data_IF_240179277110
#
_entry.id   IF_240179277110
#
_cell.length_a   1.000
_cell.length_b   1.000
_cell.length_c   1.000
_cell.angle_alpha   90.00
_cell.angle_beta   90.00
_cell.angle_gamma   90.00
#
_symmetry.space_group_name_H-M   'P 1'
#
loop_
_entity.id
_entity.type
_entity.pdbx_description
1 polymer ?
#
# COMPACT_ATOMS: atom_id res chain seq x y z
N UNK A 1 14.77 -3.18 5.26
CA UNK A 1 15.94 -1.98 5.46
C UNK A 1 14.59 -0.21 5.78
N UNK A 2 13.51 -0.31 5.36
CA UNK A 2 13.28 0.88 4.73
C UNK A 2 12.47 1.58 5.56
N UNK A 3 11.89 0.78 7.12
CA UNK A 3 11.35 1.58 7.96
C UNK A 3 12.20 1.82 9.36
N UNK A 4 13.44 0.97 9.46
CA UNK A 4 14.34 1.40 10.54
C UNK A 4 15.48 1.28 10.31
N UNK A 5 16.29 2.57 10.59
CA UNK A 5 17.59 2.07 10.41
C UNK A 5 18.61 1.96 11.61
N UNK A 6 18.16 0.76 12.10
CA UNK A 6 19.30 -0.25 12.77
C UNK A 6 19.49 -1.02 11.95
N UNK A 7 20.76 -2.10 12.53
CA UNK A 7 21.68 -3.04 12.14
C UNK A 7 20.58 -4.24 12.37
N UNK A 8 20.73 -5.38 12.10
CA UNK A 8 20.32 -6.96 12.27
C UNK A 8 19.81 -7.28 13.73
N UNK A 9 21.02 -6.81 14.27
CA UNK A 9 20.63 -7.30 16.08
C UNK A 9 20.03 -6.47 16.83
N UNK A 10 20.21 -4.78 16.70
CA UNK A 10 19.38 -3.94 16.77
C UNK A 10 17.65 -4.35 16.70
N UNK A 11 17.62 -4.69 15.25
CA UNK A 11 15.87 -4.72 14.98
C UNK A 11 15.94 -6.10 15.58
N UNK A 12 16.38 -6.88 15.61
CA UNK A 12 16.25 -8.26 16.34
C UNK A 12 15.31 -7.90 18.19
N UNK A 13 16.52 -7.64 18.41
CA UNK A 13 16.36 -6.85 19.79
C UNK A 13 15.02 -5.79 19.83
N UNK A 14 14.52 -4.84 19.45
CA UNK A 14 13.64 -4.28 19.45
C UNK A 14 12.38 -4.66 19.14
N UNK A 15 12.52 -5.89 18.09
CA UNK A 15 11.38 -6.38 17.90
C UNK A 15 10.66 -7.42 19.03
N UNK A 16 11.57 -8.47 19.46
CA UNK A 16 11.56 -9.31 20.05
C UNK A 16 11.29 -8.90 21.48
N UNK A 17 12.21 -8.16 22.26
CA UNK A 17 11.98 -6.99 23.66
C UNK A 17 11.07 -6.22 24.26
N UNK A 18 10.50 -5.51 22.97
CA UNK A 18 9.97 -4.43 23.46
C UNK A 18 8.66 -4.44 22.21
N UNK A 19 8.47 -4.80 20.73
CA UNK A 19 7.51 -4.55 20.41
C UNK A 19 6.64 -5.73 20.40
N UNK A 20 7.30 -6.80 20.23
CA UNK A 20 6.27 -7.90 20.22
C UNK A 20 5.84 -8.04 21.83
N UNK A 21 6.38 -8.23 23.02
CA UNK A 21 5.95 -8.28 24.25
C UNK A 21 4.74 -7.02 24.84
N UNK A 22 5.39 -5.64 24.52
CA UNK A 22 4.63 -4.74 24.74
C UNK A 22 3.99 -3.89 24.17
N UNK A 23 4.31 -3.72 22.76
CA UNK A 23 3.54 -2.85 21.72
C UNK A 23 2.49 -3.59 21.17
N UNK A 24 2.60 -5.02 20.92
CA UNK A 24 2.02 -5.44 19.85
C UNK A 24 0.27 -6.23 20.28
N UNK A 25 -0.02 -6.41 21.88
CA UNK A 25 -0.94 -6.79 22.85
C UNK A 25 -1.65 -5.53 22.70
N UNK A 26 -1.21 -4.09 22.99
CA UNK A 26 -1.91 -2.74 23.08
C UNK A 26 -2.52 -2.22 21.98
N UNK A 27 -1.84 -2.36 20.38
CA UNK A 27 -1.97 -2.34 19.15
C UNK A 27 -3.10 -2.89 18.48
N UNK A 28 -3.37 -4.52 19.03
CA UNK A 28 -3.99 -5.34 18.83
C UNK A 28 -5.56 -4.94 19.22
N UNK A 29 -5.09 -4.23 20.76
CA UNK A 29 -6.84 -3.82 21.29
C UNK A 29 -7.39 -2.62 20.61
N UNK A 30 -6.64 -1.57 20.10
CA UNK A 30 -6.73 -0.32 19.54
C UNK A 30 -7.26 -1.17 17.88
N UNK A 31 -6.53 -2.05 17.28
CA UNK A 31 -7.05 -3.00 16.31
C UNK A 31 -8.36 -3.31 15.89
N UNK A 32 -8.68 -3.78 17.01
CA UNK A 32 -10.34 -4.76 17.06
C UNK A 32 -11.46 -3.64 17.17
N UNK A 33 -11.34 -2.39 18.10
CA UNK A 33 -12.21 -1.54 17.84
C UNK A 33 -12.87 -1.04 16.24
N UNK A 34 -11.99 -1.42 14.73
CA UNK A 34 -12.17 -0.94 14.02
C UNK A 34 -11.89 -2.15 13.09
N UNK A 35 -12.16 -3.72 13.57
CA UNK A 35 -12.01 -5.13 13.08
C UNK A 35 -13.77 -5.07 12.48
N UNK A 36 -13.31 -5.55 11.35
CA UNK A 36 -15.09 -5.72 10.68
C UNK A 36 -15.07 -7.67 10.82
N UNK A 37 -16.82 -7.94 10.69
CA UNK A 37 -17.17 -9.40 10.67
C UNK A 37 -16.05 -10.08 9.74
N UNK A 38 -15.95 -9.89 8.64
CA UNK A 38 -15.00 -10.44 7.43
C UNK A 38 -13.33 -10.22 8.17
N UNK A 39 -13.20 -9.58 8.69
CA UNK A 39 -11.52 -9.46 9.27
C UNK A 39 -11.56 -7.43 9.52
N UNK A 40 -10.11 -7.64 9.14
CA UNK A 40 -9.14 -6.23 8.97
C UNK A 40 -9.77 -5.05 7.98
N UNK A 41 -10.31 -3.98 8.06
CA UNK A 41 -10.74 -3.20 7.24
C UNK A 41 -9.58 -2.95 5.59
N UNK A 42 -8.97 -3.11 6.14
CA UNK A 42 -7.62 -3.01 4.61
C UNK A 42 -7.85 -3.96 3.82
N UNK A 43 -8.02 -5.31 4.90
CA UNK A 43 -7.97 -6.46 3.95
C UNK A 43 -9.30 -6.62 3.07
N UNK A 44 -10.46 -6.37 3.93
CA UNK A 44 -11.42 -6.54 3.23
C UNK A 44 -11.83 -5.07 2.14
N UNK A 45 -11.57 -4.12 2.06
CA UNK A 45 -11.34 -2.90 1.67
C UNK A 45 -10.67 -3.47 0.25
N UNK A 46 -9.11 -3.57 0.44
CA UNK A 46 -8.63 -4.21 -0.93
C UNK A 46 -9.29 -5.64 -1.68
N UNK A 47 -9.73 -6.80 -1.36
CA UNK A 47 -10.91 -7.54 -1.99
C UNK A 47 -11.94 -7.14 -2.38
N UNK A 48 -12.57 -6.02 -2.02
CA UNK A 48 -13.51 -5.47 -2.82
C UNK A 48 -13.50 -4.33 -3.89
N UNK A 49 -12.40 -3.70 -3.49
CA UNK A 49 -11.86 -3.43 -4.88
C UNK A 49 -11.52 -3.77 -5.63
N UNK A 50 -10.39 -4.87 -5.67
CA UNK A 50 -9.64 -6.07 -6.85
C UNK A 50 -10.71 -6.46 -7.27
N UNK A 51 -11.96 -7.09 -6.40
CA UNK A 51 -13.28 -7.85 -7.30
C UNK A 51 -14.11 -6.70 -7.87
N UNK A 52 -14.09 -5.25 -7.78
CA UNK A 52 -14.67 -4.29 -8.90
C UNK A 52 -13.95 -4.18 -9.94
N UNK A 53 -12.63 -3.96 -9.67
CA UNK A 53 -11.52 -3.59 -10.82
C UNK A 53 -11.70 -4.58 -11.55
N UNK A 54 -11.86 -6.25 -11.43
CA UNK A 54 -11.89 -7.21 -12.07
C UNK A 54 -13.09 -7.14 -13.01
N UNK A 55 -14.50 -6.83 -12.32
CA UNK A 55 -15.62 -6.83 -13.10
C UNK A 55 -15.19 -6.35 -14.13
N UNK A 56 -14.90 -4.24 -13.65
CA UNK A 56 -14.56 -3.60 -14.97
C UNK A 56 -14.04 -3.93 -16.19
N UNK A 57 -12.79 -4.71 -15.71
CA UNK A 57 -11.73 -5.36 -16.84
C UNK A 57 -12.59 -6.19 -18.01
N UNK A 58 -13.46 -7.10 -17.20
CA UNK A 58 -14.29 -8.63 -17.87
C UNK A 58 -15.20 -7.75 -18.49
N UNK A 59 -16.14 -6.61 -18.17
CA UNK A 59 -17.46 -6.07 -18.92
C UNK A 59 -16.96 -4.83 -20.01
N UNK A 60 -15.87 -4.82 -19.56
CA UNK A 60 -15.21 -3.96 -21.05
C UNK A 60 -14.46 -5.32 -22.03
N UNK A 61 -14.42 -6.36 -21.49
CA UNK A 61 -13.75 -7.49 -22.54
C UNK A 61 -12.47 -7.27 -22.65
N UNK A 62 -11.94 -6.63 -21.73
CA UNK A 62 -10.16 -6.33 -21.96
C UNK A 62 -9.89 -7.96 -21.04
N UNK A 63 -8.77 -8.44 -21.36
CA UNK A 63 -7.85 -9.50 -20.89
C UNK A 63 -6.91 -9.18 -19.75
N UNK A 64 -7.27 -8.78 -18.73
CA UNK A 64 -6.53 -8.27 -17.42
C UNK A 64 -6.84 -8.84 -16.16
N UNK A 65 -5.80 -9.27 -15.77
CA UNK A 65 -6.13 -10.07 -14.59
C UNK A 65 -5.49 -9.37 -13.55
N UNK A 66 -6.16 -8.93 -12.66
CA UNK A 66 -6.47 -8.27 -11.52
C UNK A 66 -5.93 -9.12 -9.65
N UNK A 67 -4.64 -8.81 -8.63
CA UNK A 67 -4.52 -9.40 -7.83
C UNK A 67 -4.07 -8.56 -7.27
N UNK A 68 -3.81 -8.65 -5.70
CA UNK A 68 -3.60 -7.93 -4.58
C UNK A 68 -2.33 -8.79 -3.93
N UNK A 69 -0.86 -8.09 -3.69
CA UNK A 69 -0.14 -8.31 -2.72
C UNK A 69 0.36 -7.29 -1.54
N UNK A 70 0.24 -7.99 -0.62
CA UNK A 70 0.67 -6.97 0.57
C UNK A 70 1.86 -7.68 0.95
N UNK A 71 2.78 -6.33 1.52
CA UNK A 71 4.40 -6.78 1.97
C UNK A 71 3.91 -7.24 3.47
N UNK A 72 3.43 -7.27 4.30
CA UNK A 72 3.38 -7.76 5.63
C UNK A 72 1.79 -8.89 6.40
N UNK A 73 1.34 -9.64 5.18
CA UNK A 73 0.20 -10.21 5.47
C UNK A 73 -0.12 -10.82 4.13
N UNK A 74 -1.10 -11.97 4.28
CA UNK A 74 -1.23 -12.36 2.84
C UNK A 74 -2.47 -11.98 2.82
N UNK A 75 -2.41 -12.06 1.00
CA UNK A 75 -1.53 -12.88 0.15
C UNK A 75 -0.21 -11.71 -0.06
N UNK A 76 0.47 -12.78 -0.18
CA UNK A 76 2.08 -11.61 0.19
C UNK A 76 2.30 -11.55 -1.53
N UNK A 77 3.18 -10.51 -1.79
CA UNK A 77 3.77 -9.86 -3.14
C UNK A 77 4.49 -11.22 -3.79
N UNK A 78 5.19 -12.21 -3.22
CA UNK A 78 5.84 -13.27 -3.69
C UNK A 78 4.57 -13.86 -4.13
N UNK A 79 3.76 -14.29 -3.18
CA UNK A 79 3.10 -15.24 -3.59
C UNK A 79 2.20 -14.97 -4.85
N UNK A 80 2.07 -13.64 -5.23
CA UNK A 80 0.80 -12.95 -6.36
C UNK A 80 2.01 -12.94 -7.60
N UNK A 81 3.29 -12.68 -6.67
CA UNK A 81 4.07 -12.11 -8.24
C UNK A 81 4.00 -13.91 -8.77
N UNK A 82 4.43 -14.86 -8.07
CA UNK A 82 4.12 -16.74 -8.44
C UNK A 82 3.11 -16.88 -8.91
N UNK A 83 1.75 -16.86 -8.94
CA UNK A 83 0.63 -16.52 -9.33
C UNK A 83 0.82 -15.89 -11.26
N UNK A 84 1.19 -14.79 -11.11
CA UNK A 84 1.02 -14.44 -12.45
C UNK A 84 2.19 -14.87 -12.96
N UNK A 85 3.39 -15.69 -12.81
CA UNK A 85 4.14 -16.54 -13.66
C UNK A 85 3.58 -17.65 -13.56
N UNK A 86 3.06 -18.37 -13.04
CA UNK A 86 2.69 -19.66 -13.10
C UNK A 86 0.91 -19.32 -14.55
N UNK A 87 0.48 -17.95 -14.45
CA UNK A 87 -0.26 -17.57 -15.27
C UNK A 87 0.12 -17.45 -16.69
N UNK A 88 1.39 -17.23 -16.89
CA UNK A 88 2.31 -16.92 -17.79
C UNK A 88 2.21 -15.37 -18.41
N UNK A 89 1.27 -14.78 -17.05
CA UNK A 89 1.12 -13.38 -17.42
C UNK A 89 3.10 -12.40 -17.34
N UNK A 90 3.11 -11.59 -18.52
CA UNK A 90 4.23 -10.85 -18.58
C UNK A 90 4.45 -9.54 -18.96
N UNK A 91 3.14 -8.76 -18.87
CA UNK A 91 3.28 -7.53 -18.37
C UNK A 91 2.42 -7.18 -17.38
N UNK A 92 2.84 -6.99 -16.32
CA UNK A 92 2.78 -6.34 -14.94
C UNK A 92 2.34 -4.76 -14.59
N UNK A 93 1.68 -4.56 -14.71
CA UNK A 93 1.02 -3.11 -13.86
C UNK A 93 1.26 -3.32 -12.25
N UNK A 94 2.04 -2.33 -11.92
CA UNK A 94 2.34 -2.25 -10.10
C UNK A 94 1.63 -0.88 -9.49
N UNK A 95 0.59 -0.93 -8.59
CA UNK A 95 -0.12 0.01 -8.48
C UNK A 95 -0.33 0.07 -7.30
N UNK A 96 0.80 0.60 -6.01
CA UNK A 96 0.84 0.37 -4.81
C UNK A 96 -0.62 1.53 -4.16
N UNK A 97 -1.73 0.89 -3.53
CA UNK A 97 -2.69 2.05 -2.86
C UNK A 97 -2.13 3.43 -2.20
N UNK A 98 -0.86 3.84 -2.29
CA UNK A 98 -0.70 4.77 -1.64
C UNK A 98 -0.69 5.83 -2.14
N UNK A 99 -1.69 7.10 -2.08
CA UNK A 99 -1.52 8.47 -3.04
C UNK A 99 -0.66 8.98 -2.75
N UNK A 100 0.41 8.58 -2.25
CA UNK A 100 1.89 9.35 -2.23
C UNK A 100 2.90 8.59 -2.22
N UNK A 101 3.92 9.30 -2.43
CA UNK A 101 5.08 8.44 -2.73
C UNK A 101 5.81 8.62 -1.40
N UNK A 102 6.69 7.29 -0.83
CA UNK A 102 7.11 7.55 -0.17
C UNK A 102 8.45 6.63 -0.17
N UNK A 103 9.63 6.01 0.44
CA UNK A 103 10.54 5.29 0.64
C UNK A 103 9.98 3.98 1.51
N UNK A 104 9.17 4.45 2.68
CA UNK A 104 8.90 3.53 3.04
C UNK A 104 7.65 2.83 3.00
N UNK A 105 6.74 3.05 1.85
CA UNK A 105 5.43 2.55 1.73
C UNK A 105 5.78 2.37 0.27
N UNK A 106 5.35 3.22 -1.00
CA UNK A 106 5.61 2.45 -2.78
C UNK A 106 6.75 1.82 -3.10
N UNK A 107 8.31 3.09 -2.41
CA UNK A 107 9.32 2.01 -2.75
C UNK A 107 9.59 0.58 -2.07
N UNK A 108 8.98 0.66 -0.87
CA UNK A 108 8.99 -0.86 -0.63
C UNK A 108 8.38 -1.81 -1.39
N UNK A 109 7.13 -1.55 -1.59
CA UNK A 109 6.12 -2.26 -2.49
C UNK A 109 7.13 -2.76 -3.89
N UNK A 110 7.81 -1.77 -4.48
CA UNK A 110 8.38 -1.89 -5.47
C UNK A 110 9.88 -2.49 -5.67
N UNK A 111 10.36 -2.54 -4.33
CA UNK A 111 11.52 -3.04 -4.09
C UNK A 111 11.18 -4.68 -3.91
N UNK A 112 9.77 -5.05 -3.20
CA UNK A 112 9.56 -6.41 -2.64
C UNK A 112 9.15 -6.97 -4.34
N UNK A 113 7.89 -6.57 -4.96
CA UNK A 113 7.85 -6.87 -6.59
C UNK A 113 9.11 -7.37 -7.28
N UNK A 114 10.24 -6.25 -7.29
CA UNK A 114 11.26 -6.59 -8.55
C UNK A 114 12.36 -7.50 -7.78
N UNK A 115 12.28 -8.15 -6.63
CA UNK A 115 12.95 -8.92 -5.74
C UNK A 115 12.48 -10.14 -6.22
N UNK A 116 11.14 -10.28 -6.04
CA UNK A 116 10.27 -11.59 -6.54
C UNK A 116 10.52 -11.72 -8.22
N UNK A 117 10.11 -10.93 -8.89
CA UNK A 117 10.51 -11.05 -10.13
C UNK A 117 12.02 -11.74 -10.75
N UNK A 118 12.90 -11.20 -10.02
CA UNK A 118 14.26 -11.70 -10.13
C UNK A 118 14.67 -13.24 -9.87
N UNK A 119 13.19 -14.05 -9.39
CA UNK A 119 13.58 -15.62 -9.58
C UNK A 119 12.62 -15.99 -10.45
N UNK A 120 12.22 -15.62 -11.26
CA UNK A 120 11.04 -15.93 -12.69
C UNK A 120 12.33 -16.39 -13.42
N UNK A 121 12.06 -17.55 -14.32
CA UNK A 121 12.59 -17.89 -15.33
C UNK A 121 13.02 -17.13 -16.40
N UNK A 122 11.58 -16.18 -16.52
CA UNK A 122 12.04 -15.23 -18.16
C UNK A 122 11.50 -13.72 -17.00
N UNK A 123 12.34 -13.06 -17.39
CA UNK A 123 12.14 -11.68 -16.47
C UNK A 123 10.73 -11.15 -16.95
N UNK A 124 9.40 -10.52 -16.36
CA UNK A 124 8.43 -9.33 -17.07
C UNK A 124 8.63 -8.71 -17.08
N UNK A 125 7.73 -7.89 -18.23
CA UNK A 125 7.96 -6.64 -18.20
C UNK A 125 7.44 -5.62 -17.09
N UNK A 126 7.48 -4.85 -16.01
CA UNK A 126 6.81 -4.08 -14.92
C UNK A 126 7.19 -3.13 -15.16
N UNK A 127 5.86 -2.19 -15.15
CA UNK A 127 5.38 -0.73 -15.19
C UNK A 127 4.98 -0.56 -13.44
N UNK A 128 5.21 0.72 -13.08
CA UNK A 128 5.26 1.37 -11.66
C UNK A 128 4.15 2.72 -11.63
N UNK A 129 3.16 2.34 -10.98
CA UNK A 129 2.44 3.75 -10.57
C UNK A 129 3.03 4.79 -9.49
N UNK A 130 3.86 5.28 -9.64
CA UNK A 130 4.72 6.22 -8.03
C UNK A 130 3.77 6.94 -7.19
N UNK A 131 2.49 7.56 -7.45
CA UNK A 131 1.74 8.45 -6.97
C UNK A 131 0.57 7.90 -7.36
N UNK A 132 -0.86 8.53 -6.86
CA UNK A 132 -1.98 8.91 -7.43
C UNK A 132 -2.39 10.08 -6.71
N UNK A 133 -1.77 10.86 -5.59
CA UNK A 133 -2.49 11.95 -5.13
C UNK A 133 -3.02 13.21 -6.27
N UNK A 134 -2.11 13.38 -7.42
CA UNK A 134 -2.98 14.02 -8.45
C UNK A 134 -3.86 13.94 -9.25
N UNK A 135 -4.26 12.64 -9.40
CA UNK A 135 -4.96 11.77 -10.33
C UNK A 135 -6.45 12.35 -10.40
N UNK A 136 -6.89 13.07 -10.96
CA UNK A 136 -8.40 13.52 -11.38
C UNK A 136 -9.29 12.62 -10.87
N UNK A 137 -9.55 11.23 -11.02
CA UNK A 137 -9.91 10.24 -10.73
C UNK A 137 -10.35 9.90 -9.31
N UNK A 138 -9.13 9.50 -8.89
CA UNK A 138 -8.98 9.57 -7.32
C UNK A 138 -9.35 11.09 -6.80
N UNK A 139 -9.11 12.57 -6.80
CA UNK A 139 -10.13 13.42 -6.36
C UNK A 139 -10.74 13.67 -6.42
N UNK A 140 -11.68 13.21 -7.25
CA UNK A 140 -13.41 13.84 -7.70
C UNK A 140 -13.55 12.47 -6.81
N UNK A 141 -12.99 10.92 -6.49
CA UNK A 141 -13.64 9.95 -5.60
C UNK A 141 -13.64 10.59 -4.53
N UNK A 142 -12.69 11.16 -3.79
CA UNK A 142 -12.64 11.58 -2.55
C UNK A 142 -13.65 12.85 -2.04
N UNK A 143 -13.69 14.16 -3.13
CA UNK A 143 -14.56 15.12 -2.96
C UNK A 143 -15.95 14.30 -2.82
N UNK A 144 -16.33 13.52 -3.58
CA UNK A 144 -17.43 12.37 -3.37
C UNK A 144 -17.87 12.23 -2.29
N UNK A 145 -16.73 11.58 -1.57
CA UNK A 145 -17.16 10.66 0.07
C UNK A 145 -17.03 11.87 0.59
N UNK A 146 -15.87 12.93 0.72
CA UNK A 146 -15.80 13.63 1.52
C UNK A 146 -17.70 14.62 1.82
N UNK A 147 -17.74 15.38 0.80
CA UNK A 147 -18.87 15.88 0.64
C UNK A 147 -20.15 15.18 0.90
N UNK A 148 -20.74 13.96 0.84
CA UNK A 148 -21.76 13.69 1.38
C UNK A 148 -21.53 13.44 2.92
N UNK A 149 -20.64 12.96 3.82
CA UNK A 149 -19.91 12.58 5.30
C UNK A 149 -20.45 13.97 5.43
N UNK A 150 -19.96 15.60 5.14
CA UNK A 150 -19.97 16.71 5.40
C UNK A 150 -21.34 17.07 5.44
N UNK A 151 -22.46 16.99 4.63
CA UNK A 151 -23.36 16.82 4.66
C UNK A 151 -24.33 16.33 5.46
N UNK A 152 -24.31 14.55 5.62
CA UNK A 152 -24.91 14.12 6.42
C UNK A 152 -24.92 14.86 7.96
N UNK A 153 -23.34 14.73 8.68
CA UNK A 153 -22.82 15.45 9.50
C UNK A 153 -23.22 16.87 9.84
N UNK A 154 -23.27 17.85 9.19
CA UNK A 154 -23.83 18.96 8.84
C UNK A 154 -22.78 19.96 9.20
N UNK A 155 -21.15 19.34 8.73
CA UNK A 155 -20.60 20.03 9.48
C UNK A 155 -19.76 20.95 9.30
N UNK A 156 -19.70 22.10 9.74
CA UNK A 156 -18.69 23.44 9.13
C UNK A 156 -17.43 23.54 8.69
N UNK A 157 -16.42 22.38 9.41
CA UNK A 157 -15.02 22.74 9.42
C UNK A 157 -14.67 21.19 9.06
N UNK A 158 -13.82 20.72 8.08
CA UNK A 158 -13.05 19.60 7.87
C UNK A 158 -11.69 19.86 8.22
N UNK A 159 -10.81 18.96 9.28
CA UNK A 159 -9.81 18.43 9.18
C UNK A 159 -9.16 17.34 8.76
N UNK A 160 -8.17 17.95 7.93
CA UNK A 160 -7.59 17.00 7.18
C UNK A 160 -6.28 16.40 8.31
N UNK A 161 -6.12 15.05 8.45
CA UNK A 161 -5.32 14.53 9.35
C UNK A 161 -3.98 13.57 8.42
N UNK A 162 -2.89 14.08 8.22
CA UNK A 162 -1.95 13.19 7.88
C UNK A 162 -1.53 12.43 8.83
N UNK A 163 -0.49 11.22 7.95
CA UNK A 163 0.42 10.63 8.74
C UNK A 163 1.50 11.84 8.30
N UNK A 164 2.47 11.71 9.58
CA UNK A 164 3.93 12.20 9.51
C UNK A 164 4.80 11.28 9.22
N UNK A 165 5.98 11.77 7.97
CA UNK A 165 7.30 10.79 7.70
C UNK A 165 8.19 11.45 8.66
N UNK A 166 9.86 10.43 8.89
CA UNK A 166 9.99 11.29 9.46
C UNK A 166 11.24 11.66 7.82
N UNK A 167 11.94 12.75 8.68
CA UNK A 167 12.73 13.64 7.44
C UNK A 167 13.51 12.65 6.38
N UNK A 168 14.26 11.46 7.35
CA UNK A 168 15.11 11.01 6.63
C UNK A 168 14.81 9.72 5.28
N UNK A 169 13.12 10.07 5.37
CA UNK A 169 12.19 9.43 4.03
C UNK A 169 12.09 10.20 3.26
N UNK A 170 12.25 11.59 3.42
CA UNK A 170 11.39 13.09 2.40
C UNK A 170 13.13 12.93 1.73
N UNK A 171 14.43 13.08 2.84
CA UNK A 171 15.55 13.23 2.00
C UNK A 171 15.73 12.50 0.94
N UNK A 172 15.57 11.03 1.26
CA UNK A 172 15.54 9.53 0.29
C UNK A 172 14.66 9.87 -0.55
N UNK A 173 13.88 10.40 -0.78
CA UNK A 173 13.00 10.88 -1.89
C UNK A 173 13.53 12.02 -2.89
N UNK A 174 13.55 12.88 -2.33
CA UNK A 174 14.34 13.79 -3.06
C UNK A 174 15.29 13.86 -3.56
N UNK A 175 15.55 13.16 -5.00
CA UNK A 175 16.87 13.09 -5.97
C UNK A 175 17.19 14.55 -6.23
N UNK A 176 16.17 15.44 -6.37
CA UNK A 176 16.46 16.66 -7.15
C UNK A 176 16.95 17.90 -5.93
N UNK A 177 16.61 17.68 -4.32
CA UNK A 177 16.92 18.48 -3.49
C UNK A 177 15.86 20.12 -3.60
N UNK A 178 14.78 19.72 -3.79
CA UNK A 178 13.72 20.29 -4.03
C UNK A 178 12.94 20.96 -3.03
N UNK A 179 12.47 19.69 -2.11
CA UNK A 179 11.58 19.41 -0.79
C UNK A 179 12.41 21.14 0.33
N UNK A 180 11.18 21.70 0.67
CA UNK A 180 11.57 22.33 1.44
C UNK A 180 11.41 21.65 3.07
N UNK A 181 12.01 21.54 3.99
CA UNK A 181 11.85 21.03 5.30
C UNK A 181 11.51 22.30 6.31
N UNK A 182 10.30 22.68 6.66
CA UNK A 182 9.77 23.65 7.55
C UNK A 182 10.37 23.54 8.98
#
# INVERSE_FOLDING_TARGET
PYVFDFNAVGRWLLRNLIIIPFRAPKTAKDYATIWMDEGSPLKVYADRLLHSMQQAYDEAGEDVLVLNGMGYSEPFIWDTMAEFERRGVRDILVMPLFPQYSTATTESVFHGVRESAKKWKEAPNLKFVDDLYAEPAFISAWAALIGKHVTDAQAEHIIFSYHGLPESNIKRADKNGVCEMG
#
